data_IF_348124975340
#
_entry.id   IF_348124975340
#
_cell.length_a   1.000
_cell.length_b   1.000
_cell.length_c   1.000
_cell.angle_alpha   90.00
_cell.angle_beta   90.00
_cell.angle_gamma   90.00
#
_symmetry.space_group_name_H-M   'P 1'
#
loop_
_entity.id
_entity.type
_entity.pdbx_description
1 polymer ?
#
# COMPACT_ATOMS: atom_id res chain seq x y z
N UNK A 1 -21.84 -0.06 -31.02
CA UNK A 1 -21.88 1.14 -30.46
C UNK A 1 -20.88 1.03 -29.66
N UNK A 2 -20.32 1.68 -30.18
CA UNK A 2 -18.68 1.78 -29.14
C UNK A 2 -18.48 3.02 -27.84
N UNK A 3 -18.41 2.51 -27.01
CA UNK A 3 -18.53 3.26 -25.51
C UNK A 3 -16.98 3.49 -25.58
N UNK A 4 -16.71 4.93 -25.20
CA UNK A 4 -15.34 5.65 -25.92
C UNK A 4 -14.92 5.48 -24.26
N UNK A 5 -13.55 4.63 -24.19
CA UNK A 5 -12.77 5.18 -23.24
C UNK A 5 -11.96 6.42 -23.46
N UNK A 6 -12.61 7.50 -22.60
CA UNK A 6 -11.60 8.30 -22.35
C UNK A 6 -10.97 8.47 -21.13
N UNK A 7 -10.23 8.11 -20.97
CA UNK A 7 -9.47 8.99 -19.49
C UNK A 7 -8.59 9.99 -20.34
N UNK A 8 -8.91 11.06 -20.18
CA UNK A 8 -8.72 12.29 -20.32
C UNK A 8 -7.59 12.13 -19.63
N UNK A 9 -6.30 12.22 -19.39
CA UNK A 9 -5.41 12.64 -18.72
C UNK A 9 -5.31 14.46 -18.90
N UNK A 10 -5.62 14.74 -17.66
CA UNK A 10 -5.36 16.28 -16.89
C UNK A 10 -4.22 16.77 -17.22
N UNK A 11 -4.33 17.49 -18.57
CA UNK A 11 -3.56 18.57 -19.12
C UNK A 11 -2.90 19.32 -18.28
N UNK A 12 -2.17 19.34 -17.26
CA UNK A 12 -1.19 19.61 -16.69
C UNK A 12 0.24 18.84 -16.72
N UNK A 13 1.60 19.21 -17.25
CA UNK A 13 2.27 18.72 -17.19
C UNK A 13 2.76 18.63 -15.30
N UNK A 14 2.74 17.77 -14.67
CA UNK A 14 2.87 17.36 -13.61
C UNK A 14 4.05 17.69 -13.19
N UNK A 15 4.58 18.34 -12.31
CA UNK A 15 6.57 18.13 -11.83
C UNK A 15 6.98 16.76 -11.63
N UNK A 16 5.50 15.78 -11.63
CA UNK A 16 6.86 14.61 -11.32
C UNK A 16 6.28 13.78 -12.60
N UNK A 17 8.15 13.20 -12.27
CA UNK A 17 8.07 12.01 -13.32
C UNK A 17 7.19 10.87 -13.32
N UNK A 18 7.17 10.20 -11.92
CA UNK A 18 5.96 9.27 -11.82
C UNK A 18 4.78 10.04 -11.02
N UNK A 19 3.94 8.87 -11.74
CA UNK A 19 2.37 9.00 -11.08
C UNK A 19 2.58 8.79 -9.60
N UNK A 20 2.74 7.74 -9.31
CA UNK A 20 3.09 6.93 -7.99
C UNK A 20 4.16 6.13 -7.86
N UNK A 21 4.91 6.31 -6.75
CA UNK A 21 5.80 5.60 -5.87
C UNK A 21 5.69 4.46 -5.05
N UNK A 22 6.11 3.42 -5.17
CA UNK A 22 5.85 2.32 -4.24
C UNK A 22 6.84 1.67 -3.65
N UNK A 23 6.98 1.83 -2.02
CA UNK A 23 8.33 1.47 -0.84
C UNK A 23 7.71 0.48 -0.21
N UNK A 24 8.77 -0.43 -0.62
CA UNK A 24 8.37 -1.70 -0.29
C UNK A 24 7.50 -2.85 -1.51
N UNK A 25 8.39 -3.20 -2.38
CA UNK A 25 7.90 -4.37 -3.03
C UNK A 25 7.87 -6.21 -2.83
N UNK A 26 7.21 -6.01 -1.63
CA UNK A 26 7.02 -7.68 -1.06
C UNK A 26 5.57 -7.67 -1.74
N UNK A 27 4.84 -8.67 -1.22
CA UNK A 27 3.53 -9.30 -1.94
C UNK A 27 2.16 -8.00 -2.49
N UNK A 28 2.46 -7.39 -1.35
CA UNK A 28 1.32 -6.56 -1.68
C UNK A 28 1.84 -5.40 -2.06
N UNK A 29 3.02 -4.58 -2.26
CA UNK A 29 3.49 -3.76 -2.83
C UNK A 29 3.75 -4.09 -4.83
N UNK A 30 4.15 -4.83 -5.02
CA UNK A 30 4.55 -5.44 -6.09
C UNK A 30 2.84 -5.58 -6.71
N UNK A 31 2.30 -6.01 -6.79
CA UNK A 31 1.09 -6.07 -7.17
C UNK A 31 0.26 -4.98 -7.12
N UNK A 32 0.54 -4.08 -5.87
CA UNK A 32 -0.19 -2.73 -6.26
C UNK A 32 0.75 -1.85 -6.97
N UNK A 33 2.01 -2.01 -7.65
CA UNK A 33 2.98 -1.42 -8.34
C UNK A 33 2.32 -1.90 -10.22
N UNK A 34 1.83 -3.32 -9.85
CA UNK A 34 1.72 -3.61 -11.35
C UNK A 34 0.31 -3.39 -11.74
N UNK A 35 -0.88 -3.09 -10.76
CA UNK A 35 -1.74 -2.39 -10.65
C UNK A 35 -1.85 -1.22 -11.21
N UNK A 36 -1.18 -0.08 -10.40
CA UNK A 36 -1.19 1.02 -11.04
C UNK A 36 -0.08 1.02 -13.07
N UNK A 37 0.41 0.13 -13.39
CA UNK A 37 1.13 0.15 -14.38
C UNK A 37 0.11 -0.30 -15.73
N UNK A 38 -0.50 -1.59 -15.27
CA UNK A 38 -1.39 -1.97 -15.82
C UNK A 38 -2.79 -0.70 -16.01
N UNK A 39 -2.70 -0.03 -15.48
CA UNK A 39 -3.98 1.24 -15.73
C UNK A 39 -3.34 2.19 -16.21
N UNK A 40 -2.52 2.23 -16.71
CA UNK A 40 -1.57 3.10 -17.95
C UNK A 40 -0.71 4.49 -16.89
N UNK A 41 -0.69 4.15 -15.42
CA UNK A 41 0.36 5.07 -15.24
C UNK A 41 1.49 5.09 -14.96
N UNK A 42 2.35 6.03 -14.89
CA UNK A 42 4.19 5.61 -14.33
C UNK A 42 4.12 5.36 -12.94
N UNK A 43 5.19 4.13 -13.06
CA UNK A 43 5.11 3.54 -11.58
C UNK A 43 6.70 3.70 -11.39
N UNK A 44 7.39 4.06 -9.88
CA UNK A 44 8.66 3.87 -9.30
C UNK A 44 8.53 2.75 -8.13
N UNK A 45 9.36 1.87 -8.55
CA UNK A 45 9.36 0.97 -6.94
C UNK A 45 10.52 0.94 -7.13
N UNK A 46 10.26 1.43 -4.91
CA UNK A 46 11.72 1.18 -4.06
C UNK A 46 11.61 0.12 -2.95
N UNK A 47 12.73 -0.43 -3.08
CA UNK A 47 13.20 -1.46 -2.28
C UNK A 47 14.47 -0.79 -1.56
N UNK A 48 14.60 -1.80 -0.24
CA UNK A 48 15.57 -1.96 0.47
C UNK A 48 16.87 -3.04 0.06
N UNK A 49 15.96 -3.96 -0.02
CA UNK A 49 16.90 -5.48 -0.55
C UNK A 49 17.18 -5.52 -2.17
N UNK A 50 18.32 -5.79 -2.42
CA UNK A 50 18.86 -5.73 -3.62
C UNK A 50 18.72 -7.02 -3.96
N UNK A 51 18.28 -8.03 -2.86
CA UNK A 51 17.78 -9.60 -3.60
C UNK A 51 16.38 -9.33 -4.06
N UNK A 52 15.88 -8.73 -3.64
CA UNK A 52 14.38 -8.80 -3.81
C UNK A 52 14.17 -8.19 -5.14
N UNK A 53 15.11 -7.02 -5.45
CA UNK A 53 15.16 -5.82 -7.05
C UNK A 53 15.37 -7.17 -7.87
N UNK A 54 16.63 -7.84 -7.75
CA UNK A 54 16.92 -9.06 -8.50
C UNK A 54 15.92 -9.82 -8.87
N UNK A 55 15.25 -9.98 -7.85
CA UNK A 55 14.20 -11.68 -8.20
C UNK A 55 13.11 -10.82 -8.64
N UNK A 56 12.47 -9.64 -8.22
CA UNK A 56 11.45 -9.07 -9.34
C UNK A 56 12.13 -9.08 -10.55
N UNK A 57 12.88 -8.57 -10.85
CA UNK A 57 13.84 -7.75 -12.00
C UNK A 57 14.27 -8.95 -13.25
N UNK A 58 14.30 -10.68 -12.12
CA UNK A 58 14.05 -11.61 -12.87
C UNK A 58 12.89 -12.32 -13.24
N UNK A 59 11.67 -12.11 -13.10
CA UNK A 59 10.81 -12.31 -12.93
C UNK A 59 10.33 -13.70 -11.74
N UNK A 60 11.16 -14.03 -10.99
CA UNK A 60 11.26 -14.98 -9.84
C UNK A 60 10.54 -14.66 -8.65
N UNK A 61 9.93 -13.26 -8.71
CA UNK A 61 8.94 -12.69 -7.61
C UNK A 61 8.06 -13.72 -7.32
N UNK A 62 7.22 -14.42 -5.83
CA UNK A 62 6.41 -14.54 -5.69
C UNK A 62 4.99 -13.48 -6.09
N UNK A 63 4.25 -14.23 -7.49
CA UNK A 63 3.52 -13.59 -7.90
C UNK A 63 2.58 -14.29 -8.53
N UNK A 64 0.97 -13.88 -8.70
CA UNK A 64 0.06 -14.74 -9.20
C UNK A 64 0.62 -14.79 -11.23
N UNK A 65 -0.42 -15.58 -11.93
CA UNK A 65 -0.19 -15.87 -12.91
C UNK A 65 -0.20 -14.27 -13.34
N UNK A 66 -1.32 -13.55 -13.27
CA UNK A 66 -1.71 -12.41 -13.91
C UNK A 66 -0.71 -11.05 -13.35
N UNK A 67 0.03 -11.45 -12.60
CA UNK A 67 0.53 -10.35 -11.76
C UNK A 67 2.13 -10.67 -12.54
N UNK A 68 2.72 -11.85 -13.06
CA UNK A 68 3.63 -11.96 -14.08
C UNK A 68 3.57 -11.97 -15.10
N UNK A 69 2.42 -11.93 -15.69
CA UNK A 69 2.12 -11.53 -17.34
C UNK A 69 2.31 -9.84 -17.44
N UNK A 70 1.53 -9.40 -16.24
CA UNK A 70 1.97 -7.68 -15.78
C UNK A 70 3.26 -7.35 -15.90
N UNK A 71 3.93 -7.86 -14.98
CA UNK A 71 5.30 -7.59 -15.04
C UNK A 71 6.38 -7.83 -15.95
N UNK A 72 6.16 -9.00 -16.59
CA UNK A 72 6.52 -9.12 -17.92
C UNK A 72 6.83 -7.81 -18.79
N UNK A 73 5.19 -7.58 -18.83
CA UNK A 73 4.76 -5.94 -19.54
C UNK A 73 5.63 -4.70 -19.03
N UNK A 74 5.82 -4.69 -18.07
CA UNK A 74 6.50 -3.42 -16.73
C UNK A 74 7.78 -3.66 -17.25
N UNK A 75 8.52 -4.73 -17.16
CA UNK A 75 10.00 -4.46 -17.19
C UNK A 75 10.57 -4.26 -18.48
N UNK A 76 9.80 -4.00 -19.60
CA UNK A 76 10.02 -3.74 -20.91
C UNK A 76 9.53 -2.47 -21.23
N UNK A 77 8.68 -1.86 -20.26
CA UNK A 77 7.99 -0.64 -20.48
C UNK A 77 9.05 0.83 -19.57
N UNK A 78 9.30 1.55 -20.57
CA UNK A 78 10.03 2.93 -19.56
C UNK A 78 9.44 3.41 -18.39
N UNK A 79 7.91 3.25 -17.96
CA UNK A 79 6.99 3.89 -17.33
C UNK A 79 7.14 2.90 -16.11
N UNK A 80 7.74 1.77 -15.71
CA UNK A 80 7.83 1.30 -14.70
C UNK A 80 9.63 1.17 -14.18
N UNK A 81 10.08 1.67 -13.22
CA UNK A 81 11.39 1.36 -12.91
C UNK A 81 11.07 1.46 -11.20
N UNK A 82 12.46 0.09 -11.52
CA UNK A 82 13.01 -0.33 -9.72
C UNK A 82 14.09 0.47 -9.55
N UNK A 83 14.16 0.42 -8.37
CA UNK A 83 15.47 1.34 -7.36
C UNK A 83 15.68 1.01 -6.27
N UNK A 84 16.90 1.00 -6.00
CA UNK A 84 17.10 1.08 -3.98
C UNK A 84 17.31 2.69 -3.77
N UNK A 85 17.79 3.26 -4.81
CA UNK A 85 18.03 5.10 -4.49
C UNK A 85 16.68 6.09 -4.33
N UNK A 86 16.26 5.98 -2.45
CA UNK A 86 15.53 6.61 -2.07
C UNK A 86 15.27 8.05 -2.22
N UNK A 87 16.22 8.75 -2.55
CA UNK A 87 16.57 10.07 -3.26
C UNK A 87 15.12 10.38 -4.57
N UNK A 88 14.86 9.41 -4.97
CA UNK A 88 14.28 9.07 -6.43
C UNK A 88 12.72 9.62 -6.16
N UNK A 89 12.38 8.87 -4.52
CA UNK A 89 11.04 9.11 -4.31
C UNK A 89 10.48 10.64 -4.42
N UNK A 90 10.98 11.63 -4.42
CA UNK A 90 10.80 13.02 -4.47
C UNK A 90 10.69 13.15 -6.12
N UNK A 91 10.81 12.24 -7.21
CA UNK A 91 10.40 12.21 -8.46
C UNK A 91 8.47 11.87 -8.35
N UNK A 92 8.09 10.99 -7.62
CA UNK A 92 6.57 10.59 -7.47
C UNK A 92 5.66 11.74 -7.01
N UNK A 93 4.44 11.70 -7.66
CA UNK A 93 2.95 12.74 -7.23
C UNK A 93 2.62 12.05 -5.90
N UNK A 94 2.67 10.63 -5.92
CA UNK A 94 2.11 9.83 -4.90
C UNK A 94 3.09 8.65 -4.33
N UNK A 95 3.23 8.70 -3.09
CA UNK A 95 3.90 7.39 -2.75
C UNK A 95 3.16 6.77 -1.39
N UNK A 96 2.89 5.58 -1.89
CA UNK A 96 2.50 4.52 -0.97
C UNK A 96 3.38 3.50 -0.25
N UNK A 97 3.38 3.50 0.69
CA UNK A 97 4.35 2.92 1.81
C UNK A 97 3.49 1.32 2.39
N UNK A 98 4.35 0.41 1.75
CA UNK A 98 3.92 -0.96 1.64
C UNK A 98 4.78 -2.36 2.18
N UNK A 99 5.61 -1.70 2.98
CA UNK A 99 6.55 -2.47 3.63
C UNK A 99 6.17 -3.28 4.80
N UNK A 100 6.59 -3.91 5.52
CA UNK A 100 5.96 -5.54 6.20
C UNK A 100 6.15 -5.16 7.62
N UNK A 101 5.46 -5.58 8.46
CA UNK A 101 5.35 -5.06 10.06
C UNK A 101 5.66 -6.74 10.66
N UNK A 102 7.13 -7.13 10.56
CA UNK A 102 6.98 -8.73 10.61
C UNK A 102 6.84 -8.80 12.39
N UNK A 103 6.79 -9.94 12.84
CA UNK A 103 6.63 -10.03 14.57
C UNK A 103 7.63 -10.44 14.78
N UNK A 104 8.48 -10.19 15.55
CA UNK A 104 9.53 -10.86 16.42
C UNK A 104 9.16 -12.31 17.27
N UNK A 105 10.16 -12.46 17.99
CA UNK A 105 10.78 -14.43 18.61
C UNK A 105 9.78 -13.87 19.56
N UNK A 106 9.29 -12.84 20.30
CA UNK A 106 8.01 -12.93 21.59
C UNK A 106 6.77 -12.45 20.93
N UNK A 107 6.32 -12.84 19.66
CA UNK A 107 5.14 -12.53 18.53
C UNK A 107 4.65 -11.02 19.13
N UNK A 108 5.75 -10.66 19.13
CA UNK A 108 5.79 -8.59 19.25
C UNK A 108 6.07 -8.06 17.72
N UNK A 109 4.95 -7.12 17.43
CA UNK A 109 5.45 -6.51 16.34
C UNK A 109 6.53 -5.33 16.05
N UNK A 110 7.48 -6.11 15.25
CA UNK A 110 8.65 -5.30 14.92
C UNK A 110 8.54 -4.50 13.76
N UNK A 111 8.16 -3.13 14.64
CA UNK A 111 8.16 -1.77 13.86
C UNK A 111 9.26 -1.33 13.07
N UNK A 112 10.82 -1.92 13.46
CA UNK A 112 11.57 -1.04 12.53
C UNK A 112 11.63 -0.84 11.15
N UNK A 113 11.23 -2.21 10.44
CA UNK A 113 11.05 -1.40 9.10
C UNK A 113 10.21 -0.46 8.20
N UNK A 114 9.07 -0.40 9.03
CA UNK A 114 8.03 0.93 8.62
C UNK A 114 8.53 2.38 9.35
N UNK A 115 9.39 2.06 10.59
CA UNK A 115 9.81 3.34 11.28
C UNK A 115 11.03 3.73 10.34
N UNK A 116 12.01 2.97 9.68
CA UNK A 116 13.05 3.60 8.38
C UNK A 116 12.65 4.00 7.67
N UNK A 117 11.22 3.09 7.02
CA UNK A 117 10.53 3.61 5.51
C UNK A 117 9.99 5.25 5.88
N UNK A 118 9.32 5.47 7.07
CA UNK A 118 8.30 6.54 6.82
C UNK A 118 10.02 7.47 7.05
N UNK A 119 10.78 7.33 7.97
CA UNK A 119 12.00 8.38 8.24
C UNK A 119 12.55 8.53 6.71
N UNK A 120 12.57 7.69 6.06
CA UNK A 120 13.21 8.17 4.50
C UNK A 120 11.63 8.82 3.52
N UNK A 121 10.81 8.45 3.46
CA UNK A 121 9.92 9.08 2.88
C UNK A 121 9.93 10.46 3.44
N UNK A 122 9.97 10.91 4.89
CA UNK A 122 9.60 12.26 5.55
C UNK A 122 10.93 13.35 5.48
N UNK A 123 12.29 12.15 4.84
CA UNK A 123 12.94 12.50 4.54
C UNK A 123 13.34 13.35 3.07
N UNK A 124 12.57 12.52 2.10
CA UNK A 124 12.83 12.70 0.51
C UNK A 124 11.45 14.04 0.52
N UNK A 125 10.87 13.65 1.56
CA UNK A 125 9.22 14.40 1.21
C UNK A 125 9.72 15.79 0.49
N UNK A 126 8.62 16.20 -0.77
CA UNK A 126 8.77 17.96 -1.51
C UNK A 126 7.13 17.91 -1.15
N UNK A 127 7.05 19.44 -1.42
CA UNK A 127 6.22 19.94 -1.95
C UNK A 127 5.09 19.67 -3.11
N UNK A 128 3.53 19.59 -2.78
CA UNK A 128 2.63 18.61 -4.06
C UNK A 128 2.66 17.13 -3.63
N UNK A 129 3.40 16.14 -2.70
CA UNK A 129 3.64 15.29 -2.54
C UNK A 129 2.15 14.22 -2.10
N UNK A 130 1.57 13.57 -2.56
CA UNK A 130 0.39 12.85 -1.50
C UNK A 130 1.51 11.18 -0.83
N UNK A 131 1.22 10.68 0.39
CA UNK A 131 1.58 9.90 0.86
C UNK A 131 0.80 9.11 1.90
N UNK A 132 0.89 8.05 1.18
CA UNK A 132 -0.02 7.41 1.82
C UNK A 132 0.48 5.79 2.51
N UNK A 133 0.23 5.84 3.68
CA UNK A 133 0.82 4.72 4.24
C UNK A 133 -0.46 3.46 4.49
N UNK A 134 0.00 2.07 3.99
CA UNK A 134 -0.95 0.68 4.12
C UNK A 134 -0.12 0.11 5.32
N UNK A 135 0.36 -0.21 5.47
CA UNK A 135 1.66 -1.11 6.27
C UNK A 135 0.58 -1.44 7.80
N UNK A 136 -0.02 -2.00 8.01
CA UNK A 136 -0.43 -2.51 9.72
C UNK A 136 0.12 -2.08 10.79
N UNK A 137 -0.58 -1.43 11.64
CA UNK A 137 0.47 -0.78 12.59
C UNK A 137 -0.66 -0.48 13.78
N UNK A 138 -0.41 0.59 15.28
CA UNK A 138 -0.96 0.99 15.64
C UNK A 138 -1.54 2.55 15.60
N UNK A 139 -2.83 2.98 16.36
CA UNK A 139 -3.24 4.00 16.06
C UNK A 139 -2.27 5.07 17.07
N UNK A 140 -2.33 5.98 15.96
CA UNK A 140 -1.61 7.38 15.67
C UNK A 140 -0.49 7.18 14.93
N UNK A 141 -0.09 5.95 14.66
CA UNK A 141 1.16 6.03 13.85
C UNK A 141 1.59 6.58 12.72
N UNK A 142 0.41 7.14 11.92
CA UNK A 142 0.99 7.72 10.76
C UNK A 142 1.06 8.89 11.15
N UNK A 143 0.12 9.53 12.32
CA UNK A 143 0.64 10.90 12.86
C UNK A 143 1.96 10.85 13.24
N UNK A 144 2.44 10.31 14.03
CA UNK A 144 3.92 10.29 14.61
C UNK A 144 5.12 10.11 13.70
N UNK A 145 4.73 9.18 12.67
CA UNK A 145 5.83 8.64 11.87
C UNK A 145 6.18 9.63 10.52
N UNK A 146 4.81 9.94 10.28
CA UNK A 146 4.85 10.92 8.78
C UNK A 146 4.42 12.41 9.20
N UNK A 147 2.98 13.11 9.87
CA UNK A 147 2.43 14.45 9.78
C UNK A 147 3.28 14.95 10.72
N UNK A 148 4.17 14.75 12.08
CA UNK A 148 5.22 15.35 13.14
C UNK A 148 6.50 15.76 12.49
N UNK A 149 7.14 14.46 11.46
CA UNK A 149 8.08 14.64 11.20
C UNK A 149 8.60 15.29 9.62
N UNK A 150 6.69 15.83 8.80
CA UNK A 150 7.07 16.84 7.91
C UNK A 150 6.30 17.67 8.33
N UNK A 151 5.81 18.14 9.67
CA UNK A 151 6.32 19.77 10.12
C UNK A 151 7.30 20.06 10.32
N UNK A 152 7.51 19.33 11.28
CA UNK A 152 9.49 19.66 11.50
C UNK A 152 9.91 19.85 10.42
N UNK A 153 9.86 19.49 9.19
CA UNK A 153 10.68 19.68 8.24
C UNK A 153 10.40 21.35 7.61
N UNK A 154 8.85 21.77 7.98
CA UNK A 154 8.80 22.94 7.88
C UNK A 154 7.43 22.63 6.68
N UNK A 155 6.94 21.12 6.42
CA UNK A 155 5.58 20.96 5.20
C UNK A 155 4.74 21.30 5.62
N UNK A 156 3.72 21.81 5.61
CA UNK A 156 2.57 21.72 5.86
C UNK A 156 1.98 20.86 5.57
N UNK A 157 1.25 20.07 6.52
CA UNK A 157 0.24 18.86 5.77
C UNK A 157 -1.28 19.51 5.61
N UNK A 158 -1.80 18.84 4.49
CA UNK A 158 -3.06 19.64 3.68
C UNK A 158 -2.81 20.62 3.06
N UNK A 159 -1.37 21.17 2.92
CA UNK A 159 -1.17 22.35 2.05
C UNK A 159 -0.20 21.89 1.26
N UNK A 160 1.14 21.69 1.61
CA UNK A 160 2.94 21.44 1.16
C UNK A 160 2.33 20.31 0.75
N UNK A 161 1.94 18.80 1.83
CA UNK A 161 2.22 17.27 1.46
C UNK A 161 0.89 16.89 2.06
N UNK A 162 0.38 15.98 1.27
CA UNK A 162 -0.96 15.33 1.80
C UNK A 162 -0.36 13.98 2.59
N UNK A 163 -0.97 13.56 3.78
CA UNK A 163 -1.22 12.55 4.43
C UNK A 163 -1.83 11.52 4.25
N UNK A 164 -2.70 10.51 4.07
CA UNK A 164 -3.32 9.53 4.56
C UNK A 164 -3.29 8.23 5.12
N UNK A 165 -3.78 7.75 5.72
CA UNK A 165 -3.79 6.47 6.32
C UNK A 165 -4.96 5.04 5.61
N UNK A 166 -4.26 3.96 5.07
CA UNK A 166 -5.46 3.19 4.29
C UNK A 166 -5.44 2.20 4.86
N UNK A 167 -6.26 1.62 5.10
CA UNK A 167 -6.24 0.08 5.18
C UNK A 167 -7.32 -1.02 4.25
N UNK A 168 -6.50 -1.82 3.93
CA UNK A 168 -6.63 -2.57 2.80
C UNK A 168 -7.41 -3.63 3.16
N UNK A 169 -9.02 -3.88 2.55
CA UNK A 169 -9.64 -5.13 3.06
C UNK A 169 -8.91 -6.15 2.22
N UNK A 170 -8.32 -7.11 2.40
CA UNK A 170 -7.94 -8.64 1.23
C UNK A 170 -9.15 -9.66 1.77
N UNK A 171 -9.79 -10.15 0.59
CA UNK A 171 -10.41 -11.65 0.46
C UNK A 171 -8.54 -12.78 0.63
N UNK A 172 -9.96 -13.37 1.63
CA UNK A 172 -8.51 -14.81 1.41
C UNK A 172 -9.49 -15.67 0.75
N UNK A 173 -9.56 -15.70 -0.61
CA UNK A 173 -9.66 -16.78 -1.42
C UNK A 173 -9.01 -16.94 -1.85
N UNK A 174 -8.19 -18.34 -1.95
CA UNK A 174 -7.45 -18.79 -2.31
C UNK A 174 -7.25 -19.43 -4.08
N UNK A 175 -8.08 -19.04 -4.61
CA UNK A 175 -8.24 -19.58 -5.86
C UNK A 175 -7.49 -18.12 -7.01
N UNK A 176 -7.23 -16.89 -6.43
CA UNK A 176 -6.91 -15.94 -7.26
C UNK A 176 -4.89 -15.78 -7.11
N UNK A 177 -4.90 -16.34 -5.81
CA UNK A 177 -3.10 -16.49 -5.59
C UNK A 177 -2.65 -14.71 -5.40
N UNK A 178 -3.38 -13.95 -5.43
CA UNK A 178 -2.97 -12.58 -5.26
C UNK A 178 -3.87 -12.35 -4.12
N UNK A 179 -2.87 -10.51 -3.71
CA UNK A 179 -4.21 -10.15 -2.43
C UNK A 179 -5.40 -9.26 -3.13
N UNK A 180 -6.09 -10.22 -2.84
CA UNK A 180 -7.76 -9.32 -4.11
C UNK A 180 -7.93 -8.53 -3.06
N UNK A 181 -7.48 -7.29 -3.21
CA UNK A 181 -8.12 -5.88 -2.33
C UNK A 181 -9.75 -5.64 -2.89
N UNK A 182 -10.86 -6.02 -1.86
CA UNK A 182 -11.96 -5.63 -2.42
C UNK A 182 -12.26 -4.11 -2.49
N UNK A 183 -11.88 -3.30 -0.98
CA UNK A 183 -11.61 -2.27 -0.69
C UNK A 183 -10.48 -1.40 0.10
N UNK A 184 -10.85 -0.27 0.28
CA UNK A 184 -9.82 0.63 0.86
C UNK A 184 -11.00 1.18 2.34
N UNK A 185 -10.06 1.16 3.11
CA UNK A 185 -10.96 2.40 4.06
C UNK A 185 -9.81 3.58 4.51
N UNK A 186 -10.06 4.66 4.62
CA UNK A 186 -9.30 5.62 3.81
C UNK A 186 -9.67 7.07 4.94
N UNK A 187 -8.65 7.37 6.08
CA UNK A 187 -8.42 8.11 6.77
C UNK A 187 -7.54 9.35 6.53
N UNK A 188 -7.68 10.60 6.00
CA UNK A 188 -6.75 12.08 6.09
C UNK A 188 -6.39 12.57 7.23
N UNK A 189 -5.01 13.03 6.92
CA UNK A 189 -5.08 13.98 7.85
C UNK A 189 -5.76 15.17 8.31
N UNK A 190 -6.20 15.37 6.99
CA UNK A 190 -7.43 16.54 6.69
C UNK A 190 -8.40 16.47 5.44
N UNK A 191 -9.16 16.36 5.10
CA UNK A 191 -10.29 16.54 4.39
C UNK A 191 -9.63 16.26 3.04
N UNK A 192 -8.71 16.86 3.00
CA UNK A 192 -8.44 16.95 1.05
C UNK A 192 -7.18 16.22 1.21
N UNK A 193 -6.64 15.96 1.93
CA UNK A 193 -6.17 14.53 2.20
C UNK A 193 -6.40 12.82 1.65
N UNK A 194 -7.87 13.09 2.55
CA UNK A 194 -8.70 11.80 1.72
C UNK A 194 -9.04 11.95 0.90
N UNK A 195 -9.35 12.58 0.56
CA UNK A 195 -10.29 13.16 -0.98
C UNK A 195 -8.62 12.69 -2.07
N UNK A 196 -7.61 13.01 -2.04
CA UNK A 196 -6.45 12.61 -3.04
C UNK A 196 -6.05 11.39 -2.92
N UNK A 197 -6.22 10.90 -2.06
CA UNK A 197 -6.44 9.46 -1.47
C UNK A 197 -7.16 8.45 -1.65
N UNK A 198 -8.44 9.07 -1.84
CA UNK A 198 -9.40 8.07 -2.83
C UNK A 198 -9.55 8.34 -3.83
N UNK A 199 -8.94 9.66 -4.95
CA UNK A 199 -8.66 9.58 -6.08
C UNK A 199 -7.60 8.61 -6.42
N UNK A 200 -6.38 8.49 -5.92
CA UNK A 200 -5.57 7.97 -5.98
C UNK A 200 -5.24 6.08 -5.72
N UNK A 201 -6.26 5.86 -5.35
CA UNK A 201 -6.87 4.45 -4.55
C UNK A 201 -7.32 3.56 -5.53
N UNK A 202 -9.04 4.32 -6.26
CA UNK A 202 -9.64 4.06 -7.33
C UNK A 202 -9.25 2.92 -8.53
N UNK A 203 -8.05 3.20 -8.32
CA UNK A 203 -7.57 2.43 -9.39
C UNK A 203 -7.76 0.92 -9.66
N UNK A 204 -7.50 1.07 -7.82
CA UNK A 204 -7.45 -0.86 -7.49
C UNK A 204 -9.03 -1.36 -7.24
N UNK A 205 -9.84 -0.34 -6.93
CA UNK A 205 -11.39 -0.56 -6.55
C UNK A 205 -12.02 0.47 -6.58
N UNK A 206 -13.32 0.60 -6.72
CA UNK A 206 -14.27 1.67 -6.65
C UNK A 206 -15.13 1.43 -5.33
N UNK A 207 -14.32 0.46 -4.07
CA UNK A 207 -15.04 0.45 -3.22
C UNK A 207 -14.06 1.13 -2.41
N UNK A 208 -14.30 2.24 -1.78
CA UNK A 208 -13.46 3.22 -1.19
C UNK A 208 -13.88 3.80 -0.18
N UNK A 209 -13.88 3.42 1.30
CA UNK A 209 -14.66 4.31 2.43
C UNK A 209 -13.56 5.39 3.29
N UNK A 210 -14.16 6.15 3.04
CA UNK A 210 -13.45 7.42 3.16
C UNK A 210 -14.17 7.66 4.97
N UNK A 211 -13.37 7.92 6.09
CA UNK A 211 -13.32 8.29 7.46
C UNK A 211 -13.12 9.46 7.73
N UNK A 212 -13.70 9.86 8.66
CA UNK A 212 -13.07 11.45 9.56
C UNK A 212 -11.84 11.44 9.92
N UNK A 213 -10.96 10.43 10.39
CA UNK A 213 -9.17 10.71 10.73
C UNK A 213 -8.51 9.57 10.28
N UNK A 214 -7.47 9.55 10.33
CA UNK A 214 -6.11 8.76 10.33
C UNK A 214 -6.25 7.60 11.24
N UNK A 215 -6.71 8.02 12.66
CA UNK A 215 -7.02 7.07 13.92
C UNK A 215 -7.92 5.95 13.72
N UNK A 216 -9.45 6.49 12.80
CA UNK A 216 -10.00 5.61 12.66
C UNK A 216 -9.82 4.38 11.63
N UNK A 217 -9.14 5.17 10.28
CA UNK A 217 -8.54 4.11 9.71
C UNK A 217 -7.72 2.95 9.97
N UNK A 218 -6.94 3.33 10.79
CA UNK A 218 -5.68 2.97 12.17
C UNK A 218 -6.18 1.49 12.34
N UNK A 219 -7.60 1.79 13.30
CA UNK A 219 -8.20 1.31 13.86
C UNK A 219 -9.00 0.56 13.08
N UNK A 220 -9.58 0.10 11.84
CA UNK A 220 -10.37 -0.14 11.21
C UNK A 220 -9.57 -1.33 11.02
N UNK A 221 -8.32 -1.17 10.63
CA UNK A 221 -7.68 -2.33 10.28
C UNK A 221 -6.59 -3.38 11.10
N UNK A 222 -6.60 -2.37 12.48
CA UNK A 222 -6.37 -3.37 13.91
C UNK A 222 -7.37 -4.20 13.66
N UNK A 223 -9.32 -3.56 13.99
CA UNK A 223 -10.23 -4.54 14.25
C UNK A 223 -10.73 -5.50 13.41
N UNK A 224 -10.10 -5.68 11.84
CA UNK A 224 -10.75 -6.61 10.99
C UNK A 224 -9.61 -7.58 11.01
N UNK A 225 -8.07 -7.37 11.21
CA UNK A 225 -7.16 -7.77 11.27
C UNK A 225 -7.75 -9.12 12.44
N UNK A 226 -7.77 -8.64 14.02
CA UNK A 226 -8.11 -8.97 14.87
C UNK A 226 -9.38 -9.37 14.93
N UNK A 227 -10.38 -9.28 14.02
CA UNK A 227 -11.58 -10.22 14.31
C UNK A 227 -11.12 -11.45 13.34
N UNK A 228 -10.92 -11.16 12.12
CA UNK A 228 -9.95 -12.33 11.19
C UNK A 228 -9.74 -13.58 11.71
N UNK A 229 -8.43 -13.49 12.68
CA UNK A 229 -7.61 -14.20 13.82
C UNK A 229 -8.24 -14.87 14.70
N UNK A 230 -8.98 -13.91 15.64
CA UNK A 230 -9.77 -14.73 16.56
C UNK A 230 -10.94 -15.49 16.20
N UNK A 231 -11.28 -14.92 15.36
CA UNK A 231 -12.71 -15.95 14.22
C UNK A 231 -11.57 -17.57 13.97
N UNK A 232 -10.76 -17.09 13.03
CA UNK A 232 -9.56 -18.57 12.72
C UNK A 232 -9.18 -19.20 13.63
N UNK A 233 -9.05 -18.94 14.59
CA UNK A 233 -8.45 -19.52 15.94
C UNK A 233 -9.53 -20.28 16.70
N UNK A 234 -10.29 -19.93 16.43
CA UNK A 234 -11.93 -20.02 17.20
C UNK A 234 -12.26 -21.24 16.17
N UNK A 235 -12.43 -21.30 15.16
CA UNK A 235 -12.60 -22.05 14.21
C UNK A 235 -11.88 -23.54 14.59
N UNK A 236 -10.53 -23.26 14.37
CA UNK A 236 -9.54 -24.42 14.02
C UNK A 236 -9.78 -24.96 15.37
N UNK A 237 -9.48 -24.44 16.85
CA UNK A 237 -10.47 -25.03 17.48
C UNK A 237 -11.08 -26.05 17.95
N UNK A 238 -12.52 -25.67 18.07
CA UNK A 238 -13.53 -26.52 17.14
C UNK A 238 -13.73 -27.69 16.08
N UNK A 239 -12.64 -27.47 15.39
CA UNK A 239 -12.32 -28.61 13.91
C UNK A 239 -11.61 -29.57 14.79
N UNK A 240 -10.86 -29.42 15.88
CA UNK A 240 -9.91 -30.17 16.62
C UNK A 240 -11.25 -30.94 17.38
N UNK A 241 -11.76 -29.99 18.62
CA UNK A 241 -12.71 -30.45 19.31
C UNK A 241 -13.70 -31.70 18.66
N UNK A 242 -13.97 -31.74 17.34
CA UNK A 242 -14.93 -32.19 16.52
C UNK A 242 -14.23 -33.58 16.32
N UNK A 243 -13.06 -33.17 16.00
CA UNK A 243 -12.30 -34.69 15.49
C UNK A 243 -12.05 -35.52 16.79
N UNK A 244 -11.56 -34.88 17.88
CA UNK A 244 -11.50 -35.61 19.10
C UNK A 244 -12.43 -36.56 19.49
N UNK A 245 -14.03 -35.89 19.37
CA UNK A 245 -15.61 -36.02 19.59
C UNK A 245 -16.03 -37.16 18.41
N UNK A 246 -15.17 -37.42 17.07
CA UNK A 246 -15.95 -37.69 15.93
C UNK A 246 -17.41 -37.57 16.12
N UNK A 247 -17.61 -36.34 15.77
CA UNK A 247 -18.62 -35.26 14.98
C UNK A 247 -18.44 -35.02 14.40
N UNK A 248 -18.98 -35.91 12.62
CA UNK A 248 -18.52 -35.70 11.81
C UNK A 248 -20.19 -34.30 11.06
N UNK A 249 -19.84 -33.61 10.49
CA UNK A 249 -20.47 -32.87 9.68
C UNK A 249 -20.29 -33.08 7.77
#
# INVERSE_FOLDING_TARGET
>A
MAIGDTHVRPSHESPFQYDVCIIGLGYVGLHTALTYFASGLSVLGIDASADRLISVGAGMADLTDADREQLDQALTDDRFQMTADHATLGEARAVIICVPAPVNEYFAPDLNPLKRACATVTQHARPGQLLILTSTTYVGCTHELLVRPLAKRGLEVGQDVHVAFCAELIESDSTTGGPDIRSFVVGGAMPTCAQRAVETLHVHTASVDEVPSLAIAEMAKLLENTFRAVSTAVANDFADIRRSMKVDT
#
